data_IF_603907086386
#
_entry.id   IF_603907086386
#
_cell.length_a   1.000
_cell.length_b   1.000
_cell.length_c   1.000
_cell.angle_alpha   90.00
_cell.angle_beta   90.00
_cell.angle_gamma   90.00
#
_symmetry.space_group_name_H-M   'P 1'
#
loop_
_entity.id
_entity.type
_entity.pdbx_description
1 polymer ?
#
# COMPACT_ATOMS: atom_id res chain seq x y z
N UNK A 1 70.02 -48.12 -70.04
CA UNK A 1 68.90 -48.30 -70.90
C UNK A 1 68.03 -47.25 -70.61
N UNK A 2 67.98 -46.09 -71.17
CA UNK A 2 67.43 -45.90 -72.55
C UNK A 2 65.47 -45.66 -72.17
N UNK A 3 64.75 -44.25 -71.57
CA UNK A 3 64.41 -43.17 -72.96
C UNK A 3 63.86 -42.46 -71.77
N UNK A 4 64.26 -40.96 -71.78
CA UNK A 4 63.55 -39.85 -71.97
C UNK A 4 61.91 -39.44 -72.42
N UNK A 5 61.62 -38.54 -72.13
CA UNK A 5 60.73 -37.40 -72.89
C UNK A 5 59.44 -37.57 -72.40
N UNK A 6 58.39 -36.37 -72.07
CA UNK A 6 58.91 -34.99 -72.31
C UNK A 6 57.91 -34.26 -71.53
N UNK A 7 58.22 -33.05 -71.28
CA UNK A 7 57.22 -31.97 -70.62
C UNK A 7 55.96 -31.20 -71.72
N UNK A 8 55.19 -31.37 -70.68
CA UNK A 8 53.96 -30.62 -71.53
C UNK A 8 53.27 -29.40 -70.45
N UNK A 9 53.73 -27.96 -70.58
CA UNK A 9 53.44 -26.87 -69.77
C UNK A 9 52.19 -26.55 -70.19
N UNK A 10 51.18 -27.29 -69.38
CA UNK A 10 49.25 -26.57 -69.54
C UNK A 10 48.94 -25.59 -68.90
N UNK A 11 49.17 -24.25 -68.93
CA UNK A 11 48.57 -23.07 -68.61
C UNK A 11 47.02 -23.21 -68.51
N UNK A 12 46.56 -23.28 -67.08
CA UNK A 12 45.16 -23.47 -67.11
C UNK A 12 44.98 -21.84 -66.19
N UNK A 13 44.58 -21.24 -67.29
CA UNK A 13 44.05 -20.34 -66.63
C UNK A 13 42.39 -20.00 -66.11
N UNK A 14 42.41 -20.05 -64.72
CA UNK A 14 41.48 -20.13 -63.64
C UNK A 14 41.21 -18.68 -63.79
N UNK A 15 40.01 -18.87 -64.36
CA UNK A 15 39.13 -17.84 -64.02
C UNK A 15 38.62 -17.68 -63.26
N UNK A 16 38.66 -17.13 -62.17
CA UNK A 16 38.26 -17.03 -60.79
C UNK A 16 36.99 -16.00 -61.02
N UNK A 17 35.75 -16.99 -61.49
CA UNK A 17 34.29 -16.14 -61.09
C UNK A 17 34.07 -16.13 -59.60
N UNK A 18 34.31 -14.92 -59.11
CA UNK A 18 33.87 -14.34 -57.62
C UNK A 18 32.57 -14.85 -57.72
N UNK A 19 31.82 -15.10 -56.66
CA UNK A 19 30.32 -15.25 -56.38
C UNK A 19 29.92 -13.79 -56.74
N UNK A 20 29.21 -13.40 -58.02
CA UNK A 20 28.29 -12.05 -58.21
C UNK A 20 27.63 -12.27 -56.63
N UNK A 21 27.60 -11.62 -55.62
CA UNK A 21 26.73 -11.49 -54.76
C UNK A 21 25.32 -10.36 -55.43
N UNK A 22 24.99 -11.08 -56.28
CA UNK A 22 23.35 -10.07 -56.39
C UNK A 22 22.85 -10.05 -55.03
N UNK A 23 22.97 -8.48 -54.93
CA UNK A 23 21.89 -8.01 -53.87
C UNK A 23 20.79 -8.66 -53.69
N UNK A 24 20.67 -9.63 -53.00
CA UNK A 24 18.90 -10.18 -52.91
C UNK A 24 17.85 -8.93 -52.42
N UNK A 25 17.35 -8.63 -52.92
CA UNK A 25 16.38 -7.38 -53.00
C UNK A 25 15.45 -7.98 -51.51
N UNK A 26 15.44 -7.48 -50.52
CA UNK A 26 14.39 -7.50 -49.68
C UNK A 26 12.66 -6.73 -50.28
N UNK A 27 11.46 -7.64 -50.08
CA UNK A 27 10.41 -7.69 -50.16
C UNK A 27 9.85 -7.03 -48.83
N UNK A 28 9.18 -6.18 -49.05
CA UNK A 28 8.31 -5.41 -47.74
C UNK A 28 6.76 -5.22 -47.98
N UNK A 29 5.67 -6.66 -47.51
CA UNK A 29 4.42 -6.56 -48.13
C UNK A 29 3.83 -5.77 -46.51
N UNK A 30 3.07 -4.94 -46.20
CA UNK A 30 2.48 -4.38 -45.19
C UNK A 30 1.47 -5.01 -45.17
N UNK A 31 0.91 -5.40 -44.21
CA UNK A 31 -0.41 -6.34 -44.00
C UNK A 31 -1.67 -5.27 -43.99
N UNK A 32 -2.77 -5.48 -44.37
CA UNK A 32 -3.99 -4.43 -44.38
C UNK A 32 -4.67 -5.09 -43.10
N UNK A 33 -4.49 -5.77 -42.61
CA UNK A 33 -5.08 -6.19 -40.98
C UNK A 33 -4.00 -6.48 -40.07
N UNK A 34 -2.76 -6.17 -39.12
CA UNK A 34 -2.38 -6.84 -37.87
C UNK A 34 -2.78 -6.85 -36.81
N UNK A 35 -2.62 -7.67 -35.93
CA UNK A 35 -3.34 -7.99 -35.10
C UNK A 35 -1.70 -8.30 -33.95
N UNK A 36 -1.53 -7.28 -32.91
CA UNK A 36 -0.37 -7.32 -32.17
C UNK A 36 -0.61 -7.08 -30.64
N UNK A 37 0.51 -8.36 -30.02
CA UNK A 37 0.56 -7.79 -28.34
C UNK A 37 0.62 -6.66 -27.69
N UNK A 38 1.53 -6.01 -27.99
CA UNK A 38 1.88 -5.07 -27.24
C UNK A 38 2.97 -5.42 -26.03
N UNK A 39 3.31 -4.41 -25.93
CA UNK A 39 3.25 -3.02 -25.56
C UNK A 39 4.49 -2.01 -26.66
N UNK A 40 4.88 -3.43 -27.46
CA UNK A 40 5.92 -2.55 -27.85
C UNK A 40 4.94 -2.68 -29.57
N UNK A 41 5.42 -2.23 -30.35
CA UNK A 41 5.27 -2.07 -32.32
C UNK A 41 6.53 -2.68 -33.11
N UNK A 42 6.46 -3.79 -33.41
CA UNK A 42 7.37 -4.44 -34.13
C UNK A 42 7.18 -4.27 -35.72
N UNK A 43 8.29 -4.13 -36.20
CA UNK A 43 7.54 -3.91 -38.30
C UNK A 43 7.14 -5.11 -38.37
N UNK A 44 8.16 -6.55 -37.95
CA UNK A 44 7.51 -8.29 -38.36
C UNK A 44 6.03 -8.40 -37.87
N UNK A 45 5.43 -6.97 -36.86
CA UNK A 45 4.02 -7.11 -36.70
C UNK A 45 2.99 -7.00 -37.46
N UNK A 46 3.49 -6.12 -38.32
CA UNK A 46 2.84 -5.14 -39.48
C UNK A 46 3.13 -5.82 -40.46
N UNK A 47 4.01 -5.83 -41.49
CA UNK A 47 4.93 -6.44 -42.77
C UNK A 47 5.06 -7.87 -42.53
N UNK A 48 5.17 -8.43 -43.57
CA UNK A 48 6.01 -9.77 -44.39
C UNK A 48 7.22 -9.23 -45.16
N UNK A 49 7.92 -9.48 -44.21
CA UNK A 49 9.89 -9.61 -44.62
C UNK A 49 10.54 -10.66 -44.83
N UNK A 50 10.45 -10.83 -46.32
CA UNK A 50 10.86 -11.49 -47.03
C UNK A 50 12.29 -11.39 -47.79
N UNK A 51 13.16 -12.55 -49.03
CA UNK A 51 14.18 -12.08 -49.60
C UNK A 51 15.52 -11.70 -48.56
N UNK A 52 16.37 -11.08 -49.74
CA UNK A 52 17.64 -10.89 -49.05
C UNK A 52 18.53 -11.96 -47.89
N UNK A 53 19.56 -11.80 -47.59
CA UNK A 53 19.95 -12.46 -46.26
C UNK A 53 18.96 -12.75 -45.05
N UNK A 54 18.95 -13.81 -44.41
CA UNK A 54 18.47 -13.98 -42.96
C UNK A 54 18.22 -13.33 -42.15
N UNK A 55 19.92 -13.01 -41.97
CA UNK A 55 20.26 -11.43 -40.87
C UNK A 55 19.29 -10.40 -40.96
N UNK A 56 19.03 -9.80 -42.35
CA UNK A 56 18.66 -8.42 -42.41
C UNK A 56 17.51 -8.76 -42.31
N UNK A 57 16.58 -9.52 -42.69
CA UNK A 57 15.13 -9.84 -42.64
C UNK A 57 14.85 -10.05 -41.49
N UNK A 58 15.61 -11.05 -40.28
CA UNK A 58 15.20 -10.98 -39.01
C UNK A 58 15.61 -9.57 -38.21
N UNK A 59 16.71 -8.77 -38.47
CA UNK A 59 16.85 -6.98 -38.00
C UNK A 59 15.67 -6.29 -38.44
N UNK A 60 15.62 -6.67 -39.71
CA UNK A 60 14.41 -5.55 -39.76
C UNK A 60 12.79 -6.09 -39.27
N UNK A 61 12.09 -7.22 -38.74
CA UNK A 61 10.72 -7.69 -38.13
C UNK A 61 11.65 -7.76 -36.88
N UNK A 62 12.76 -7.39 -35.93
CA UNK A 62 12.56 -6.75 -35.08
C UNK A 62 12.69 -5.50 -34.45
N UNK A 63 12.12 -4.38 -35.73
CA UNK A 63 12.66 -2.94 -35.81
C UNK A 63 11.47 -2.48 -35.01
N UNK A 64 11.87 -1.74 -33.59
CA UNK A 64 10.36 -0.95 -32.94
C UNK A 64 10.24 0.26 -33.82
N UNK A 65 8.93 0.03 -34.00
CA UNK A 65 8.47 1.63 -34.98
C UNK A 65 8.03 2.13 -33.71
N UNK A 66 7.58 1.66 -32.56
CA UNK A 66 6.58 2.71 -31.48
C UNK A 66 6.01 1.87 -30.41
N UNK A 67 5.14 2.68 -29.90
CA UNK A 67 3.97 1.76 -28.97
C UNK A 67 2.77 1.40 -29.70
N UNK A 68 2.78 0.06 -29.64
CA UNK A 68 0.94 -0.43 -29.57
C UNK A 68 0.00 0.36 -29.54
N UNK A 69 -1.23 0.51 -29.87
CA UNK A 69 -2.22 0.96 -29.56
C UNK A 69 -2.72 0.36 -28.23
N UNK A 70 -3.83 1.17 -27.51
CA UNK A 70 -4.50 0.56 -26.22
C UNK A 70 -4.55 -1.05 -26.23
N UNK A 71 -4.37 -1.86 -25.38
CA UNK A 71 -5.28 -3.13 -25.55
C UNK A 71 -6.64 -3.09 -25.80
N UNK A 72 -7.14 -3.89 -27.03
CA UNK A 72 -8.27 -3.64 -27.60
C UNK A 72 -8.79 -2.58 -28.68
N UNK A 73 -7.34 -1.76 -28.57
CA UNK A 73 -8.19 -0.45 -29.53
C UNK A 73 -7.55 -0.75 -30.84
N UNK A 74 -7.87 0.09 -31.63
CA UNK A 74 -7.49 -0.32 -33.21
C UNK A 74 -6.87 1.16 -33.60
N UNK A 75 -5.57 1.06 -34.57
CA UNK A 75 -5.45 2.69 -35.12
C UNK A 75 -5.57 2.22 -36.90
N UNK A 76 -6.15 3.16 -37.71
CA UNK A 76 -5.60 3.38 -39.38
C UNK A 76 -4.33 3.61 -39.53
N UNK A 77 -3.49 3.27 -40.05
CA UNK A 77 -2.69 4.38 -40.23
C UNK A 77 -2.53 4.18 -42.27
N UNK A 78 -1.65 4.92 -42.87
CA UNK A 78 -1.44 5.19 -43.86
C UNK A 78 -0.08 5.07 -44.23
N UNK A 79 0.27 4.96 -45.33
CA UNK A 79 2.11 5.09 -46.11
C UNK A 79 2.80 6.32 -45.42
N UNK A 80 1.54 7.58 -45.40
CA UNK A 80 2.47 8.89 -45.22
C UNK A 80 2.74 8.30 -43.15
N UNK A 81 1.61 7.79 -42.34
CA UNK A 81 1.98 7.94 -41.27
C UNK A 81 2.91 6.97 -40.95
N UNK A 82 3.30 6.18 -41.65
CA UNK A 82 4.18 5.15 -41.56
C UNK A 82 5.57 5.59 -41.64
N UNK A 83 5.88 6.18 -42.73
CA UNK A 83 7.34 6.83 -43.29
C UNK A 83 8.11 7.04 -41.75
N UNK A 84 7.57 8.52 -41.36
CA UNK A 84 8.13 8.76 -40.15
C UNK A 84 8.98 8.10 -38.91
N UNK A 85 7.60 6.70 -38.72
CA UNK A 85 8.11 5.55 -37.89
C UNK A 85 9.40 5.04 -38.27
N UNK A 86 9.42 4.75 -39.60
CA UNK A 86 10.32 3.73 -40.24
C UNK A 86 11.95 4.77 -40.56
N UNK A 87 11.81 5.95 -40.68
CA UNK A 87 13.33 7.12 -40.26
C UNK A 87 13.47 6.93 -38.63
N UNK A 88 12.49 6.90 -37.67
CA UNK A 88 12.63 7.51 -36.22
C UNK A 88 13.89 5.69 -35.58
N UNK A 89 13.68 4.61 -36.52
CA UNK A 89 14.40 3.66 -36.34
C UNK A 89 15.83 3.76 -37.01
N UNK A 90 16.60 4.74 -37.61
CA UNK A 90 17.32 4.75 -38.38
C UNK A 90 18.19 3.62 -38.99
N UNK A 91 17.53 2.71 -39.54
CA UNK A 91 17.71 1.40 -39.95
C UNK A 91 17.76 2.15 -41.43
N UNK A 92 18.78 0.60 -42.24
CA UNK A 92 18.76 1.06 -43.51
C UNK A 92 17.90 0.26 -44.28
N UNK A 93 17.00 1.37 -45.00
CA UNK A 93 15.96 1.07 -46.10
C UNK A 93 15.96 0.63 -47.36
N UNK A 94 17.38 0.50 -47.80
CA UNK A 94 17.88 0.73 -49.09
C UNK A 94 17.80 -0.88 -49.57
N UNK A 95 17.35 -0.78 -51.05
CA UNK A 95 16.91 -1.93 -51.80
C UNK A 95 15.82 -2.93 -51.13
N UNK A 96 14.94 -2.05 -50.63
CA UNK A 96 13.55 -2.78 -50.26
C UNK A 96 12.89 -2.55 -51.53
N UNK A 97 11.90 -3.47 -51.64
CA UNK A 97 10.66 -3.38 -52.60
C UNK A 97 9.70 -3.58 -52.07
N UNK A 98 8.82 -2.00 -51.85
CA UNK A 98 8.05 -1.90 -50.66
C UNK A 98 6.20 -2.40 -51.49
N UNK A 99 5.47 -2.67 -50.69
CA UNK A 99 3.91 -3.00 -51.05
C UNK A 99 3.21 -2.43 -49.82
N UNK A 100 3.20 -1.00 -50.15
CA UNK A 100 2.17 -0.72 -48.69
C UNK A 100 0.87 -0.61 -48.86
N UNK A 101 -0.35 -0.76 -48.72
CA UNK A 101 -1.99 -1.17 -48.88
C UNK A 101 -2.18 0.77 -48.97
N UNK A 102 -2.98 1.37 -49.18
CA UNK A 102 -3.57 3.11 -49.23
C UNK A 102 -4.11 3.33 -47.54
N UNK A 103 -4.61 2.22 -46.57
CA UNK A 103 -4.30 2.35 -45.18
C UNK A 103 -4.51 1.11 -44.77
N UNK A 104 -4.09 0.60 -43.51
CA UNK A 104 -3.53 -0.45 -42.88
C UNK A 104 -4.62 -0.46 -41.13
N UNK A 105 -5.12 -1.76 -40.77
CA UNK A 105 -5.72 -1.56 -39.39
C UNK A 105 -4.43 -2.35 -38.18
N UNK A 106 -4.09 -1.59 -37.05
CA UNK A 106 -3.26 -2.36 -36.42
C UNK A 106 -4.30 -2.72 -34.67
N UNK A 107 -4.84 -3.21 -34.54
CA UNK A 107 -5.29 -3.82 -32.97
C UNK A 107 -4.34 -4.81 -31.91
N UNK A 108 -4.49 -3.57 -30.81
CA UNK A 108 -3.74 -4.80 -30.52
C UNK A 108 -4.55 -5.47 -29.11
N UNK A 109 -4.20 -6.82 -29.36
CA UNK A 109 -4.82 -8.04 -27.95
C UNK A 109 -5.19 -7.64 -27.17
N UNK A 110 -6.34 -7.98 -26.39
CA UNK A 110 -6.71 -8.31 -25.27
C UNK A 110 -7.48 -8.74 -24.90
N UNK A 111 -7.47 -8.82 -23.15
CA UNK A 111 -8.85 -9.97 -22.54
C UNK A 111 -9.55 -8.52 -21.54
N UNK A 112 -10.69 -9.33 -21.28
CA UNK A 112 -11.66 -8.17 -20.81
C UNK A 112 -11.23 -8.09 -19.21
N UNK A 113 -11.28 -7.35 -18.15
CA UNK A 113 -11.26 -7.36 -16.32
C UNK A 113 -12.66 -6.88 -16.97
N UNK A 114 -13.82 -7.42 -15.93
CA UNK A 114 -15.33 -6.86 -15.64
C UNK A 114 -14.92 -5.70 -14.21
N UNK A 115 -15.25 -5.00 -14.60
CA UNK A 115 -15.07 -4.17 -13.18
C UNK A 115 -16.04 -4.72 -11.63
N UNK A 116 -17.07 -5.61 -12.17
CA UNK A 116 -17.81 -6.05 -11.09
C UNK A 116 -16.64 -6.98 -10.47
N UNK A 117 -16.15 -7.67 -11.20
CA UNK A 117 -15.04 -8.94 -10.32
C UNK A 117 -13.98 -7.39 -9.86
N UNK A 118 -13.81 -6.44 -9.91
CA UNK A 118 -12.83 -5.54 -9.08
C UNK A 118 -13.26 -5.01 -8.13
N UNK A 119 -14.92 -4.68 -8.05
CA UNK A 119 -15.35 -4.35 -7.34
C UNK A 119 -15.80 -5.49 -5.82
N UNK A 120 -16.11 -6.66 -6.34
CA UNK A 120 -15.99 -7.70 -5.29
C UNK A 120 -14.87 -7.98 -4.55
N UNK A 121 -13.73 -8.08 -5.23
CA UNK A 121 -12.16 -8.13 -4.74
C UNK A 121 -11.81 -7.20 -3.71
N UNK A 122 -11.86 -5.68 -4.12
CA UNK A 122 -11.97 -4.59 -3.31
C UNK A 122 -12.93 -5.02 -2.47
N UNK A 123 -14.43 -5.20 -2.37
CA UNK A 123 -14.93 -5.13 -1.09
C UNK A 123 -14.80 -6.00 -0.27
N UNK A 124 -14.54 -7.68 -0.69
CA UNK A 124 -13.63 -8.49 0.24
C UNK A 124 -12.70 -7.85 0.79
N UNK A 125 -11.93 -7.52 0.53
CA UNK A 125 -10.30 -7.04 0.72
C UNK A 125 -10.64 -5.90 2.43
N UNK A 126 -11.75 -5.08 1.67
CA UNK A 126 -12.11 -4.38 2.68
C UNK A 126 -12.68 -4.97 4.20
N UNK A 127 -13.61 -5.38 3.67
CA UNK A 127 -14.16 -6.10 4.87
C UNK A 127 -13.31 -6.57 5.38
N UNK A 128 -12.32 -7.42 4.86
CA UNK A 128 -11.52 -8.25 5.87
C UNK A 128 -10.77 -7.26 6.63
N UNK A 129 -10.39 -6.45 6.38
CA UNK A 129 -9.91 -4.94 6.93
C UNK A 129 -10.33 -4.39 7.92
N UNK A 130 -11.53 -3.99 7.68
CA UNK A 130 -12.81 -3.36 8.48
C UNK A 130 -13.30 -4.20 9.24
N UNK A 131 -12.96 -5.12 9.94
CA UNK A 131 -13.79 -6.15 11.24
C UNK A 131 -14.62 -5.08 11.95
N UNK A 132 -16.19 -6.14 11.72
CA UNK A 132 -17.38 -5.37 12.43
C UNK A 132 -17.37 -4.02 12.03
N UNK A 133 -16.82 -3.24 10.85
CA UNK A 133 -17.87 -2.57 9.89
C UNK A 133 -18.76 -2.40 8.94
N UNK A 134 -19.77 -1.76 8.18
CA UNK A 134 -20.53 -1.59 7.63
C UNK A 134 -19.66 -0.82 6.30
N UNK A 135 -19.63 -2.20 4.93
CA UNK A 135 -18.85 -1.32 3.75
C UNK A 135 -19.84 -1.36 2.43
N UNK A 136 -19.79 0.27 2.22
CA UNK A 136 -20.62 0.98 1.32
C UNK A 136 -19.94 0.83 -0.42
N UNK A 137 -19.51 0.43 -1.44
CA UNK A 137 -19.01 1.12 -2.53
C UNK A 137 -19.94 2.33 -2.91
N UNK A 138 -18.59 2.86 -2.90
CA UNK A 138 -19.06 4.10 -3.84
C UNK A 138 -18.74 4.89 -5.08
N UNK A 139 -19.89 4.12 -6.45
CA UNK A 139 -19.71 3.96 -7.47
C UNK A 139 -19.18 2.21 -8.22
N UNK A 140 -19.38 2.09 -8.78
CA UNK A 140 -18.92 0.66 -9.62
C UNK A 140 -17.49 1.31 -10.58
N UNK A 141 -16.39 0.49 -10.41
CA UNK A 141 -15.55 0.80 -11.59
C UNK A 141 -15.69 0.03 -13.11
N UNK A 142 -15.88 0.81 -14.14
CA UNK A 142 -15.91 0.24 -15.21
C UNK A 142 -14.97 -1.29 -16.08
N UNK A 143 -16.02 -1.68 -16.70
CA UNK A 143 -15.08 -2.79 -17.29
C UNK A 143 -13.72 -2.35 -18.16
N UNK A 144 -13.08 -2.84 -18.27
CA UNK A 144 -11.35 -2.37 -18.68
C UNK A 144 -10.90 -3.63 -19.96
N UNK A 145 -10.03 -3.14 -20.80
CA UNK A 145 -9.27 -4.37 -21.86
C UNK A 145 -8.00 -4.21 -21.01
N UNK A 146 -7.72 -5.25 -20.73
CA UNK A 146 -6.34 -5.25 -20.20
C UNK A 146 -5.33 -5.95 -21.33
N UNK A 147 -3.76 -6.12 -21.64
CA UNK A 147 -3.04 -6.87 -22.52
C UNK A 147 -3.42 -8.57 -22.29
N UNK A 148 -3.13 -9.04 -23.10
CA UNK A 148 -3.34 -10.65 -23.54
C UNK A 148 -2.38 -11.24 -22.71
N UNK A 149 -2.50 -12.21 -21.20
CA UNK A 149 -1.52 -13.07 -20.84
C UNK A 149 -2.31 -13.12 -19.65
N UNK A 150 -1.06 -13.83 -18.75
CA UNK A 150 -1.38 -14.35 -17.36
C UNK A 150 -2.14 -13.06 -16.39
N UNK A 151 -3.41 -12.84 -16.00
CA UNK A 151 -3.97 -11.72 -15.11
C UNK A 151 -3.59 -12.01 -13.78
N UNK A 152 -3.42 -11.13 -13.05
CA UNK A 152 -3.28 -11.28 -11.75
C UNK A 152 -3.78 -9.74 -10.97
N UNK A 153 -4.76 -10.08 -9.98
CA UNK A 153 -5.12 -8.48 -9.58
C UNK A 153 -4.91 -8.54 -8.03
N UNK A 154 -4.52 -7.75 -7.28
CA UNK A 154 -4.22 -7.45 -6.55
C UNK A 154 -4.67 -6.29 -5.91
N UNK A 155 -5.43 -5.90 -4.00
CA UNK A 155 -6.29 -5.15 -3.84
C UNK A 155 -5.04 -4.79 -2.65
N UNK A 156 -5.20 -3.51 -2.78
CA UNK A 156 -4.38 -2.66 -1.79
C UNK A 156 -4.96 -1.42 -0.99
N UNK A 157 -4.27 -1.25 -0.05
CA UNK A 157 -5.03 -0.15 0.66
C UNK A 157 -4.67 1.35 0.52
N UNK A 158 -4.90 2.36 0.04
CA UNK A 158 -4.17 3.24 0.17
C UNK A 158 -4.68 4.47 1.53
N UNK A 159 -3.76 4.13 2.41
CA UNK A 159 -3.90 4.60 3.40
C UNK A 159 -4.33 3.98 4.78
N UNK A 160 -4.92 4.66 5.78
CA UNK A 160 -5.83 3.72 6.89
C UNK A 160 -7.37 3.44 6.51
N UNK A 161 -8.09 2.71 7.04
CA UNK A 161 -9.74 2.82 6.58
C UNK A 161 -10.17 3.75 7.43
N UNK A 162 -10.73 4.78 6.91
CA UNK A 162 -11.60 6.28 7.12
C UNK A 162 -12.83 6.08 7.67
N UNK A 163 -13.40 5.96 8.80
CA UNK A 163 -14.99 6.29 9.22
C UNK A 163 -15.85 7.12 8.87
N UNK A 164 -14.76 8.75 8.78
CA UNK A 164 -15.48 9.90 8.21
C UNK A 164 -15.68 9.95 7.04
N UNK A 165 -15.11 9.51 6.27
CA UNK A 165 -14.65 9.83 4.86
C UNK A 165 -14.51 8.44 3.49
N UNK A 166 -14.64 8.90 1.87
CA UNK A 166 -14.26 7.46 1.67
C UNK A 166 -12.95 6.97 1.94
N UNK A 167 -12.73 5.90 2.01
CA UNK A 167 -11.50 4.90 2.16
C UNK A 167 -11.32 3.94 0.45
N UNK A 168 -10.08 4.35 0.16
CA UNK A 168 -9.83 3.74 -1.20
C UNK A 168 -9.13 2.62 -1.09
N UNK A 169 -9.73 1.33 -2.09
CA UNK A 169 -8.48 0.40 -2.48
C UNK A 169 -8.12 0.56 -3.96
N UNK A 170 -6.75 0.51 -4.04
CA UNK A 170 -6.53 0.78 -5.17
C UNK A 170 -6.28 -0.94 -5.64
N UNK A 171 -7.39 -1.51 -7.01
CA UNK A 171 -6.82 -2.91 -7.48
C UNK A 171 -5.98 -2.66 -8.88
N UNK A 172 -4.58 -3.55 -8.20
CA UNK A 172 -3.49 -3.45 -9.63
C UNK A 172 -3.67 -4.45 -10.38
N UNK A 173 -3.89 -4.59 -11.65
CA UNK A 173 -3.88 -4.94 -12.39
C UNK A 173 -2.54 -5.24 -13.42
N UNK A 174 -2.45 -7.14 -13.01
CA UNK A 174 -1.07 -7.15 -13.57
C UNK A 174 -1.23 -8.30 -14.48
N UNK A 175 -0.61 -8.40 -15.55
CA UNK A 175 -0.50 -9.39 -16.90
C UNK A 175 1.06 -9.22 -17.14
N UNK A 176 1.19 -10.75 -17.13
CA UNK A 176 2.48 -11.29 -16.52
C UNK A 176 3.77 -11.02 -16.32
N UNK A 177 3.37 -10.83 -14.94
CA UNK A 177 4.10 -10.06 -13.93
C UNK A 177 4.20 -8.22 -13.70
N UNK A 178 3.48 -7.76 -15.25
CA UNK A 178 3.84 -6.40 -15.47
C UNK A 178 2.09 -5.56 -14.58
N UNK A 179 2.96 -4.32 -14.04
CA UNK A 179 1.76 -3.69 -13.77
C UNK A 179 1.20 -2.33 -15.02
N UNK A 180 -0.22 -3.27 -15.41
CA UNK A 180 -0.80 -2.81 -16.39
C UNK A 180 -1.36 -1.04 -15.67
N UNK A 181 -2.54 -1.55 -14.97
CA UNK A 181 -3.00 -0.76 -14.18
C UNK A 181 -3.58 -0.70 -12.76
N UNK A 182 -3.83 0.27 -11.95
CA UNK A 182 -4.17 0.78 -10.85
C UNK A 182 -5.80 0.79 -10.76
N UNK A 183 -6.69 0.43 -10.22
CA UNK A 183 -8.46 1.17 -10.35
C UNK A 183 -8.26 1.08 -9.16
N UNK A 184 -8.83 2.05 -8.88
CA UNK A 184 -9.01 2.70 -7.80
C UNK A 184 -10.96 2.19 -7.48
N UNK A 185 -11.66 1.90 -6.06
CA UNK A 185 -12.65 1.17 -5.66
C UNK A 185 -12.90 2.19 -4.51
N UNK A 186 -14.00 2.75 -4.27
CA UNK A 186 -13.82 3.35 -2.95
C UNK A 186 -15.37 2.83 -2.00
N UNK A 187 -14.84 2.95 -1.11
CA UNK A 187 -15.83 2.42 -0.27
C UNK A 187 -15.93 3.58 1.54
N UNK A 188 -17.44 3.53 1.48
CA UNK A 188 -17.99 4.37 3.16
C UNK A 188 -17.65 3.23 3.97
N UNK A 189 -16.64 3.25 4.78
CA UNK A 189 -16.60 2.62 6.14
C UNK A 189 -17.39 3.01 6.90
N UNK A 190 -18.76 2.51 7.56
CA UNK A 190 -19.06 2.71 8.73
C UNK A 190 -19.27 2.00 10.31
N UNK A 191 -18.82 2.11 11.29
CA UNK A 191 -18.72 1.94 12.30
C UNK A 191 -18.72 1.83 13.55
N UNK A 192 -20.31 0.75 14.09
CA UNK A 192 -20.68 1.48 15.35
C UNK A 192 -19.73 0.99 16.17
N UNK A 193 -19.39 1.60 17.48
CA UNK A 193 -19.20 1.10 18.64
C UNK A 193 -19.30 1.59 19.92
N UNK A 194 -19.64 1.12 20.84
CA UNK A 194 -20.17 1.48 22.36
C UNK A 194 -18.98 2.51 22.99
N UNK A 195 -19.16 3.28 23.72
CA UNK A 195 -17.92 4.54 23.69
C UNK A 195 -18.85 4.73 24.95
N UNK A 196 -17.94 5.10 26.23
CA UNK A 196 -17.88 5.51 27.55
C UNK A 196 -18.82 7.27 27.30
N UNK A 197 -20.16 7.52 27.80
CA UNK A 197 -20.68 8.75 28.06
C UNK A 197 -21.15 9.06 28.96
N UNK A 198 -20.72 10.41 29.48
CA UNK A 198 -21.39 10.61 30.70
C UNK A 198 -22.69 10.76 31.21
N UNK A 199 -23.27 10.32 32.18
CA UNK A 199 -25.06 9.67 32.64
C UNK A 199 -25.26 11.18 32.79
N UNK A 200 -24.43 12.22 34.09
CA UNK A 200 -25.14 12.99 35.12
C UNK A 200 -23.94 14.05 35.08
N UNK A 201 -24.10 14.90 35.29
CA UNK A 201 -23.55 15.85 35.06
C UNK A 201 -21.67 15.67 36.23
N UNK A 202 -20.88 16.26 35.65
CA UNK A 202 -19.56 16.25 36.18
C UNK A 202 -18.83 16.94 36.39
N UNK A 203 -18.51 17.65 37.46
CA UNK A 203 -17.57 18.66 37.96
C UNK A 203 -15.98 18.63 37.70
N UNK A 204 -15.33 19.95 37.39
CA UNK A 204 -13.55 19.33 37.36
C UNK A 204 -13.39 19.14 39.01
N UNK A 205 -12.51 17.56 38.59
CA UNK A 205 -12.20 16.95 40.20
C UNK A 205 -13.15 16.36 40.62
N UNK A 206 -14.23 15.65 40.37
CA UNK A 206 -15.10 14.97 40.46
C UNK A 206 -14.57 13.12 39.82
N UNK A 207 -14.81 12.61 41.15
CA UNK A 207 -14.15 11.02 40.93
C UNK A 207 -15.35 10.61 40.31
N UNK A 208 -15.31 9.86 39.07
CA UNK A 208 -16.51 9.21 38.15
C UNK A 208 -16.40 7.73 38.85
N UNK A 209 -17.90 7.89 39.07
CA UNK A 209 -18.71 7.08 40.09
C UNK A 209 -19.28 5.96 38.95
N UNK A 210 -19.46 4.35 39.28
CA UNK A 210 -20.16 3.57 38.37
C UNK A 210 -21.38 4.69 37.30
N UNK A 211 -22.31 4.67 38.09
CA UNK A 211 -23.47 5.81 37.62
C UNK A 211 -23.44 6.78 36.96
N UNK A 212 -22.32 7.16 37.13
CA UNK A 212 -22.32 8.62 36.41
C UNK A 212 -21.50 8.70 34.91
N UNK A 213 -21.71 7.33 34.41
CA UNK A 213 -20.91 7.08 33.06
C UNK A 213 -22.05 5.78 32.89
N UNK A 214 -21.95 5.62 31.38
CA UNK A 214 -22.89 4.39 30.69
C UNK A 214 -21.88 4.01 29.28
N UNK A 215 -22.41 3.07 29.10
CA UNK A 215 -22.02 2.38 27.46
C UNK A 215 -23.24 3.34 26.14
N UNK A 216 -22.96 4.10 25.05
CA UNK A 216 -23.72 4.50 24.65
C UNK A 216 -23.21 3.74 22.81
N UNK A 217 -24.16 3.28 21.94
CA UNK A 217 -23.70 3.17 20.81
C UNK A 217 -23.66 4.49 19.67
N UNK A 218 -22.16 4.65 19.13
CA UNK A 218 -21.86 5.85 18.20
C UNK A 218 -21.24 5.64 17.37
N UNK A 219 -21.38 6.26 16.21
CA UNK A 219 -20.63 6.38 14.52
C UNK A 219 -19.34 6.76 14.93
N UNK A 220 -18.43 5.64 14.48
CA UNK A 220 -16.73 5.94 14.75
C UNK A 220 -16.80 7.24 14.11
N UNK A 221 -17.37 7.25 13.12
CA UNK A 221 -16.41 8.19 11.97
C UNK A 221 -17.04 10.23 12.42
N UNK A 222 -18.48 10.06 13.41
CA UNK A 222 -18.29 11.64 14.55
C UNK A 222 -17.37 11.51 15.71
N UNK A 223 -16.37 10.26 15.95
CA UNK A 223 -15.86 10.47 17.38
C UNK A 223 -14.44 10.95 16.91
N UNK A 224 -14.02 11.76 17.83
CA UNK A 224 -12.32 12.54 18.07
C UNK A 224 -11.74 11.24 18.64
N UNK A 225 -10.36 10.77 18.06
CA UNK A 225 -9.49 9.79 18.13
C UNK A 225 -8.95 10.61 19.96
N UNK A 226 -8.88 8.83 20.68
CA UNK A 226 -8.48 8.88 22.18
C UNK A 226 -10.02 8.94 23.35
N UNK A 227 -11.28 8.65 22.49
CA UNK A 227 -12.34 8.24 23.18
C UNK A 227 -12.03 6.67 23.41
N UNK A 228 -12.75 6.19 24.95
CA UNK A 228 -12.92 4.96 26.13
C UNK A 228 -14.12 4.22 25.82
N UNK A 229 -13.71 2.97 25.59
CA UNK A 229 -14.97 2.10 25.15
C UNK A 229 -14.98 0.89 26.41
N UNK A 230 -14.16 1.31 27.56
CA UNK A 230 -14.33 0.57 28.53
C UNK A 230 -14.63 0.95 30.17
N UNK A 231 -15.52 0.77 30.77
CA UNK A 231 -16.02 1.35 31.46
C UNK A 231 -15.11 1.50 32.99
N UNK A 232 -14.24 0.16 32.81
CA UNK A 232 -13.17 -0.06 34.09
C UNK A 232 -11.93 0.64 34.19
N UNK A 233 -11.94 1.38 33.45
CA UNK A 233 -10.58 2.44 32.74
C UNK A 233 -11.24 4.13 33.04
N UNK A 234 -12.48 4.00 33.31
CA UNK A 234 -13.21 5.39 33.78
C UNK A 234 -13.36 5.39 35.05
N UNK A 235 -14.47 4.60 35.46
CA UNK A 235 -14.71 4.50 36.60
C UNK A 235 -13.35 4.57 37.76
N UNK A 236 -13.34 5.09 39.07
CA UNK A 236 -12.06 5.59 39.77
C UNK A 236 -11.53 6.66 39.44
N UNK A 237 -11.31 7.20 37.96
CA UNK A 237 -10.43 8.58 37.54
C UNK A 237 -11.20 9.74 37.80
N UNK A 238 -10.53 10.53 37.87
CA UNK A 238 -11.15 12.38 38.36
C UNK A 238 -10.98 12.76 37.01
N UNK A 239 -11.89 13.74 36.73
CA UNK A 239 -12.46 14.21 35.69
C UNK A 239 -11.56 15.89 35.70
N UNK A 240 -10.70 16.31 34.96
CA UNK A 240 -10.20 17.24 34.48
C UNK A 240 -10.78 18.79 34.16
N UNK A 241 -11.79 18.08 33.50
CA UNK A 241 -12.94 19.69 33.07
C UNK A 241 -14.49 18.98 33.74
N UNK A 242 -15.34 19.58 33.69
CA UNK A 242 -16.44 20.13 33.59
C UNK A 242 -16.81 19.19 32.33
N UNK A 243 -18.02 17.72 32.77
CA UNK A 243 -18.35 17.46 31.50
C UNK A 243 -19.76 17.14 31.91
N UNK A 244 -20.79 17.48 31.00
CA UNK A 244 -22.24 17.62 30.82
C UNK A 244 -22.97 16.11 30.45
N UNK A 245 -24.14 15.49 30.47
CA UNK A 245 -24.39 14.27 29.88
C UNK A 245 -24.94 14.13 28.82
N UNK A 246 -24.09 12.88 27.79
CA UNK A 246 -23.89 12.76 26.95
C UNK A 246 -22.79 13.27 26.43
N UNK A 247 -21.86 13.49 27.05
CA UNK A 247 -20.37 13.86 26.38
C UNK A 247 -19.47 12.45 26.46
N UNK A 248 -18.84 12.62 25.63
CA UNK A 248 -18.22 11.73 25.40
C UNK A 248 -16.65 11.20 26.05
N UNK A 249 -16.28 10.48 26.91
CA UNK A 249 -14.96 10.75 27.64
C UNK A 249 -14.16 10.38 27.04
N UNK A 250 -13.09 11.00 27.11
CA UNK A 250 -11.55 10.85 26.15
C UNK A 250 -10.61 10.76 26.97
N UNK A 251 -9.59 10.19 26.82
CA UNK A 251 -8.96 9.44 27.81
C UNK A 251 -7.94 11.05 28.47
N UNK A 252 -7.33 12.28 27.77
CA UNK A 252 -7.63 13.58 27.83
C UNK A 252 -7.84 14.16 28.96
N UNK A 253 -9.26 13.84 28.77
CA UNK A 253 -10.22 14.23 29.99
C UNK A 253 -10.09 13.92 31.46
N UNK A 254 -9.52 12.72 31.57
CA UNK A 254 -9.19 12.28 32.72
C UNK A 254 -8.09 12.10 33.45
N UNK A 255 -7.73 12.00 34.67
CA UNK A 255 -6.54 11.74 35.81
C UNK A 255 -6.58 10.84 36.62
N UNK A 256 -5.54 10.29 37.22
CA UNK A 256 -5.69 9.56 38.42
C UNK A 256 -5.93 10.69 39.77
N UNK A 257 -7.08 10.55 40.48
CA UNK A 257 -7.21 10.73 41.75
C UNK A 257 -6.27 11.10 42.81
N UNK A 258 -6.11 12.20 43.50
CA UNK A 258 -4.49 12.49 44.01
C UNK A 258 -5.43 12.07 45.55
N UNK A 259 -3.94 10.80 46.08
CA UNK A 259 -4.96 10.17 47.06
C UNK A 259 -4.35 10.76 48.55
N UNK A 260 -3.18 10.69 47.84
CA UNK A 260 -2.44 12.01 49.33
C UNK A 260 -1.58 13.11 49.03
N UNK A 261 -2.33 13.92 49.30
CA UNK A 261 -1.99 15.25 49.44
C UNK A 261 -0.91 15.89 50.43
N UNK A 262 -0.15 17.05 49.97
CA UNK A 262 1.19 17.67 50.24
C UNK A 262 1.06 17.91 51.44
N UNK A 263 1.28 17.35 52.43
CA UNK A 263 1.20 17.93 54.02
C UNK A 263 0.14 17.03 55.09
N UNK A 264 0.17 16.23 54.02
CA UNK A 264 -0.96 15.03 54.85
C UNK A 264 -0.52 14.36 55.85
N UNK A 265 -1.24 13.71 56.91
CA UNK A 265 -0.48 12.58 57.62
C UNK A 265 -0.59 11.47 57.38
N UNK A 266 0.13 10.66 57.24
CA UNK A 266 -0.05 9.37 56.18
C UNK A 266 0.49 7.96 57.21
N UNK A 267 0.10 6.89 56.93
CA UNK A 267 0.63 5.44 57.21
C UNK A 267 1.96 5.74 56.45
N UNK A 268 3.13 4.99 57.13
CA UNK A 268 4.44 4.77 56.11
C UNK A 268 4.09 3.12 56.64
N UNK A 269 4.72 2.39 55.52
CA UNK A 269 4.52 0.88 55.56
C UNK A 269 6.14 0.71 55.02
N UNK A 270 6.80 -0.36 55.79
CA UNK A 270 7.69 -0.92 55.20
C UNK A 270 8.25 -2.71 55.54
N UNK A 271 7.75 -3.21 54.29
CA UNK A 271 8.48 -4.55 54.23
C UNK A 271 9.37 -5.20 54.18
N UNK A 272 9.57 -5.80 54.69
CA UNK A 272 11.29 -6.87 55.07
C UNK A 272 10.78 -8.43 55.34
N UNK A 273 10.73 -9.29 54.04
CA UNK A 273 10.36 -10.49 54.07
C UNK A 273 8.73 -10.61 54.53
N UNK A 274 8.15 -11.25 55.55
CA UNK A 274 6.91 -11.67 55.77
C UNK A 274 6.75 -10.45 57.00
N UNK A 275 7.35 -9.74 57.47
CA UNK A 275 7.00 -8.52 58.61
C UNK A 275 6.61 -7.38 57.70
N UNK A 276 5.71 -6.63 58.44
CA UNK A 276 5.26 -5.26 58.12
C UNK A 276 5.67 -4.60 59.00
N UNK A 277 6.11 -3.64 58.99
CA UNK A 277 6.83 -2.16 59.84
C UNK A 277 5.97 -1.10 59.63
N UNK A 278 5.08 -0.23 60.37
CA UNK A 278 4.28 0.81 59.88
C UNK A 278 4.48 2.03 60.77
N UNK A 279 4.51 2.99 60.33
CA UNK A 279 5.14 4.53 61.46
C UNK A 279 4.40 5.93 60.32
N UNK A 280 4.22 6.38 61.70
CA UNK A 280 3.59 7.93 61.42
C UNK A 280 4.29 8.88 60.35
N UNK A 281 3.94 9.28 59.53
CA UNK A 281 4.99 10.38 58.67
C UNK A 281 3.61 11.19 57.76
N UNK A 282 4.18 12.68 57.10
CA UNK A 282 3.41 13.77 57.11
C UNK A 282 4.60 13.63 55.20
N UNK A 283 3.18 13.65 54.26
CA UNK A 283 3.54 13.20 52.86
C UNK A 283 4.28 15.01 52.33
N UNK A 284 5.15 15.24 51.67
CA UNK A 284 6.25 15.68 51.31
C UNK A 284 5.64 16.31 49.80
N UNK A 285 4.98 15.19 49.31
CA UNK A 285 4.47 16.15 47.66
C UNK A 285 3.08 15.27 47.76
N UNK A 286 2.43 15.48 46.68
CA UNK A 286 0.76 14.89 46.57
C UNK A 286 1.45 13.57 45.41
N UNK A 287 -0.04 12.74 45.84
CA UNK A 287 0.38 11.84 44.80
C UNK A 287 -0.57 10.64 44.60
N UNK A 288 -1.12 10.34 43.34
CA UNK A 288 -2.14 9.33 43.28
C UNK A 288 -1.79 7.43 43.72
N UNK A 289 -2.24 6.82 43.81
CA UNK A 289 -1.80 5.12 44.04
C UNK A 289 -1.05 4.80 42.69
N UNK A 290 0.07 4.15 43.25
CA UNK A 290 0.89 4.24 42.84
C UNK A 290 1.99 4.92 42.24
N UNK A 291 1.84 6.57 42.48
CA UNK A 291 3.48 7.05 42.15
C UNK A 291 4.14 7.13 43.78
N UNK A 292 5.15 7.19 43.60
CA UNK A 292 6.76 7.44 44.27
C UNK A 292 6.41 9.22 44.90
N UNK A 293 5.99 9.36 46.15
CA UNK A 293 5.94 10.02 46.67
C UNK A 293 7.33 10.72 47.94
N UNK A 294 7.74 11.73 48.24
CA UNK A 294 8.75 11.67 49.55
C UNK A 294 7.98 12.68 50.49
N UNK A 295 8.15 11.46 51.95
CA UNK A 295 7.67 11.61 52.80
C UNK A 295 8.44 11.53 54.24
N UNK A 296 8.13 12.29 55.62
CA UNK A 296 9.06 12.56 56.22
C UNK A 296 8.25 11.74 57.60
N UNK A 297 9.09 10.74 58.19
CA UNK A 297 8.73 10.03 59.28
C UNK A 297 8.56 11.25 60.01
N UNK A 298 7.65 10.75 61.21
CA UNK A 298 7.09 11.89 62.47
C UNK A 298 8.42 11.63 63.53
N UNK A 299 8.72 10.60 63.83
CA UNK A 299 9.54 10.14 64.81
C UNK A 299 10.88 10.34 64.58
N UNK A 300 11.22 9.55 63.74
CA UNK A 300 12.95 9.55 63.05
C UNK A 300 13.41 11.04 62.56
N UNK A 301 12.25 11.92 62.23
CA UNK A 301 12.27 12.82 60.88
C UNK A 301 13.46 12.84 60.00
N UNK A 302 13.45 11.75 59.52
CA UNK A 302 14.43 11.05 58.15
C UNK A 302 13.42 11.36 57.02
N UNK A 303 13.58 11.82 56.35
CA UNK A 303 12.74 11.67 54.31
C UNK A 303 13.16 10.56 53.85
N UNK A 304 12.06 10.13 53.35
CA UNK A 304 12.00 8.68 52.83
C UNK A 304 11.16 8.93 51.44
N UNK A 305 11.28 7.66 50.78
CA UNK A 305 10.47 7.47 49.26
C UNK A 305 9.61 6.35 49.48
N UNK A 306 8.43 6.34 49.11
CA UNK A 306 7.59 5.49 48.81
C UNK A 306 6.30 5.60 47.93
N UNK A 307 6.03 4.46 47.72
CA UNK A 307 4.94 4.25 46.33
C UNK A 307 3.70 4.49 47.53
N UNK A 308 2.55 5.04 46.99
CA UNK A 308 1.11 5.49 47.49
C UNK A 308 0.25 4.12 47.32
N UNK A 309 -0.56 3.50 48.29
CA UNK A 309 -1.15 2.74 48.65
C UNK A 309 -2.44 3.05 47.81
N UNK A 310 -3.41 2.25 47.66
CA UNK A 310 -4.82 2.81 47.14
C UNK A 310 -5.11 3.03 49.04
N UNK A 311 -5.14 2.40 50.29
CA UNK A 311 -5.35 2.56 51.47
C UNK A 311 -5.06 4.19 52.03
N UNK A 312 -4.38 5.17 51.09
CA UNK A 312 -3.49 5.64 51.55
C UNK A 312 -2.12 5.79 52.26
N UNK A 313 -1.52 4.70 52.74
CA UNK A 313 -0.03 4.31 52.83
C UNK A 313 0.43 4.34 51.96
N UNK A 314 2.26 5.38 52.47
CA UNK A 314 3.00 4.80 51.71
C UNK A 314 3.96 3.87 52.10
N UNK A 315 4.57 2.59 50.83
CA UNK A 315 5.34 1.63 50.96
C UNK A 315 6.58 2.41 50.80
N UNK A 316 7.54 2.33 51.41
CA UNK A 316 8.88 2.20 50.93
C UNK A 316 9.72 1.08 50.53
N UNK A 317 10.40 1.59 49.07
CA UNK A 317 10.51 0.13 48.59
C UNK A 317 12.04 0.18 48.50
N UNK A 318 12.81 0.74 49.81
CA UNK A 318 14.20 0.09 50.08
C UNK A 318 14.02 1.00 51.54
N UNK A 319 14.02 -0.41 52.54
CA UNK A 319 14.69 -0.03 54.01
C UNK A 319 16.18 -0.43 54.56
N UNK A 320 17.12 0.06 53.65
CA UNK A 320 18.30 -0.09 54.23
C UNK A 320 18.03 0.18 55.84
N UNK A 321 18.24 -0.55 56.52
CA UNK A 321 18.54 -0.21 57.65
C UNK A 321 19.84 0.19 58.26
N UNK A 322 20.30 1.24 58.71
CA UNK A 322 21.62 1.43 59.11
C UNK A 322 21.05 1.37 61.19
#
# INVERSE_FOLDING_TARGET
>A
MRRTLAALFGLCLMLAFGPVAFAENVKVAVKPVSVVRGPVLSFGDIAEISGGAAERVQYLKQLRLGDAPAPGSAVFLTPQSLEPMLLATRADFSSITWSVPASFKITTSSQPVSGQKLAELARSFISQTALGATVLMVGAPSDLQAPLGKLELTPELVGPVRYNAPTTVLVAIRTDGATFAKVPVQFEVKRILEVVVVAENLNAGDIIQARSVRLESMDAGKLQPGYLTDLSKVVGMQTRQAAPPGSVVFERSLTRPILVKQGEMIRIAARIGEIEVSAGGVAMSQGAAGDLIRVQNLTTKRFLTGRVQEDKSVLVLNYQGG
#
